data_IF_603272237246
#
_entry.id   IF_603272237246
#
_cell.length_a   1.000
_cell.length_b   1.000
_cell.length_c   1.000
_cell.angle_alpha   90.00
_cell.angle_beta   90.00
_cell.angle_gamma   90.00
#
_symmetry.space_group_name_H-M   'P 1'
#
loop_
_entity.id
_entity.type
_entity.pdbx_description
1 polymer ?
#
# COMPACT_ATOMS: atom_id res chain seq x y z
N UNK A 1 -58.62 -1.75 -8.30
CA UNK A 1 -56.97 -1.13 -7.90
C UNK A 1 -56.72 -0.20 -6.49
N UNK A 2 -56.07 -1.33 -5.68
CA UNK A 2 -55.58 -1.54 -4.64
C UNK A 2 -54.68 -0.32 -4.31
N UNK A 3 -54.48 0.63 -3.77
CA UNK A 3 -53.90 1.94 -3.81
C UNK A 3 -52.38 1.20 -2.88
N UNK A 4 -51.39 1.38 -3.13
CA UNK A 4 -49.88 1.07 -2.48
C UNK A 4 -50.13 2.75 -1.76
N UNK A 5 -50.36 2.69 -0.52
CA UNK A 5 -50.20 3.63 0.79
C UNK A 5 -48.74 4.12 0.96
N UNK A 6 -49.02 5.06 1.79
CA UNK A 6 -47.06 5.34 2.10
C UNK A 6 -46.08 4.34 2.86
N UNK A 7 -45.53 3.65 1.91
CA UNK A 7 -44.26 2.76 2.70
C UNK A 7 -43.90 3.58 3.71
N UNK A 8 -43.35 3.67 4.84
CA UNK A 8 -42.62 4.06 5.76
C UNK A 8 -41.57 3.86 5.89
N UNK A 9 -40.64 3.86 5.45
CA UNK A 9 -39.31 2.99 6.45
C UNK A 9 -39.35 3.92 7.75
N UNK A 10 -39.37 2.86 8.65
CA UNK A 10 -39.20 3.28 10.33
C UNK A 10 -38.03 3.06 10.78
N UNK A 11 -36.85 2.95 9.87
CA UNK A 11 -35.77 3.23 10.32
C UNK A 11 -34.97 4.33 9.90
N UNK A 12 -33.94 4.94 10.46
CA UNK A 12 -32.68 5.95 9.97
C UNK A 12 -31.78 5.67 8.92
N UNK A 13 -31.69 6.28 7.78
CA UNK A 13 -30.97 5.41 7.26
C UNK A 13 -29.26 5.33 7.75
N UNK A 14 -28.89 4.09 7.73
CA UNK A 14 -27.43 3.79 8.36
C UNK A 14 -26.84 3.87 7.09
N UNK A 15 -25.82 4.86 6.81
CA UNK A 15 -24.40 5.24 5.88
C UNK A 15 -23.43 4.49 6.43
N UNK A 16 -23.13 3.55 5.56
CA UNK A 16 -21.98 2.38 5.52
C UNK A 16 -21.18 3.27 4.50
N UNK A 17 -19.72 3.86 5.84
CA UNK A 17 -18.76 4.31 4.82
C UNK A 17 -17.80 3.13 4.17
N UNK A 18 -17.52 2.80 3.29
CA UNK A 18 -16.25 2.32 2.34
C UNK A 18 -15.25 2.80 2.69
N UNK A 19 -14.52 2.19 3.33
CA UNK A 19 -12.77 2.70 3.84
C UNK A 19 -12.23 3.30 2.78
N UNK A 20 -11.27 3.82 2.24
CA UNK A 20 -10.62 3.94 0.71
C UNK A 20 -9.43 3.17 0.89
N UNK A 21 -8.98 2.75 0.22
CA UNK A 21 -7.87 1.52 -0.23
C UNK A 21 -6.49 1.86 0.54
N UNK A 22 -5.76 1.86 1.22
CA UNK A 22 -4.60 2.55 1.82
C UNK A 22 -3.22 2.41 1.13
N UNK A 23 -2.55 3.00 0.96
CA UNK A 23 -0.97 2.45 -0.12
C UNK A 23 -0.89 1.07 -0.24
N UNK A 24 -0.73 0.42 1.32
CA UNK A 24 -0.42 -0.45 1.54
C UNK A 24 -1.32 -1.82 0.52
N UNK A 25 -2.15 -1.66 0.67
CA UNK A 25 -3.44 -2.41 0.31
C UNK A 25 -3.17 -2.49 -1.13
N UNK A 26 -2.66 -1.25 -2.34
CA UNK A 26 -2.38 -1.54 -3.34
C UNK A 26 -1.17 -1.93 -4.04
N UNK A 27 -0.72 -2.67 -3.15
CA UNK A 27 0.84 -3.76 -3.09
C UNK A 27 0.37 -4.56 -2.77
N UNK A 28 -0.71 -5.57 -2.05
CA UNK A 28 -0.94 -6.53 -2.05
C UNK A 28 -1.39 -7.31 -3.32
N UNK A 29 -0.87 -8.63 -3.16
CA UNK A 29 -0.81 -9.49 -3.85
C UNK A 29 -2.29 -10.10 -4.61
N UNK A 30 -3.07 -10.13 -3.64
CA UNK A 30 -4.82 -9.92 -3.91
C UNK A 30 -5.42 -9.24 -4.78
N UNK A 31 -4.99 -7.90 -4.37
CA UNK A 31 -5.34 -6.48 -4.95
C UNK A 31 -5.11 -6.43 -6.69
N UNK A 32 -3.32 -6.73 -6.19
CA UNK A 32 -2.92 -6.67 -8.13
C UNK A 32 -3.70 -7.94 -8.59
N UNK A 33 -3.70 -8.62 -8.39
CA UNK A 33 -4.55 -10.03 -9.06
C UNK A 33 -6.13 -9.72 -9.44
N UNK A 34 -6.74 -9.15 -8.64
CA UNK A 34 -7.61 -8.93 -8.67
C UNK A 34 -7.88 -7.58 -10.22
N UNK A 35 -7.10 -6.60 -9.79
CA UNK A 35 -6.80 -5.54 -10.98
C UNK A 35 -6.26 -5.88 -12.05
N UNK A 36 -5.86 -6.93 -12.29
CA UNK A 36 -5.03 -8.03 -13.57
C UNK A 36 -6.57 -8.36 -14.25
N UNK A 37 -6.91 -9.45 -13.77
CA UNK A 37 -8.28 -9.93 -14.29
C UNK A 37 -9.75 -8.97 -14.34
N UNK A 38 -9.67 -7.66 -13.94
CA UNK A 38 -10.62 -6.39 -14.16
C UNK A 38 -10.15 -5.80 -15.47
N UNK A 39 -8.95 -5.93 -16.06
CA UNK A 39 -8.25 -5.20 -17.01
C UNK A 39 -7.97 -3.69 -16.62
N UNK A 40 -8.03 -3.62 -14.76
CA UNK A 40 -7.41 -2.14 -14.78
C UNK A 40 -6.08 -2.20 -15.41
N UNK A 41 -6.10 -0.64 -14.88
CA UNK A 41 -4.16 -0.04 -14.75
C UNK A 41 -3.10 -0.85 -13.45
N UNK A 42 -2.01 -1.49 -14.12
CA UNK A 42 -1.10 -1.48 -12.84
C UNK A 42 -0.26 -1.29 -13.44
N UNK A 43 0.12 -0.10 -12.64
CA UNK A 43 1.51 0.22 -12.60
C UNK A 43 2.77 -0.74 -11.90
N UNK A 44 3.80 -0.56 -12.69
CA UNK A 44 4.87 -1.75 -12.70
C UNK A 44 6.41 -0.42 -12.55
N UNK A 45 6.98 -0.97 -12.04
CA UNK A 45 8.27 -0.09 -11.49
C UNK A 45 9.32 -1.61 -11.50
N UNK A 46 10.43 -1.09 -12.30
CA UNK A 46 11.44 -1.61 -12.71
C UNK A 46 12.45 -1.72 -10.83
N UNK A 47 13.03 -2.33 -10.39
CA UNK A 47 13.83 -2.29 -9.20
C UNK A 47 14.71 -1.64 -9.51
N UNK A 48 15.64 -1.02 -8.86
CA UNK A 48 17.17 -0.03 -9.36
C UNK A 48 18.07 -1.34 -9.68
N UNK A 49 17.81 -2.18 -8.75
CA UNK A 49 19.06 -3.57 -8.72
C UNK A 49 18.78 -4.52 -9.89
N UNK A 50 17.44 -4.57 -10.71
CA UNK A 50 17.16 -5.61 -11.01
C UNK A 50 18.03 -5.93 -12.52
N UNK A 51 18.27 -7.10 -12.87
CA UNK A 51 18.58 -7.53 -14.15
C UNK A 51 20.20 -8.16 -13.52
N UNK A 52 20.96 -7.85 -12.00
CA UNK A 52 22.11 -8.17 -11.55
C UNK A 52 22.10 -9.81 -10.71
N UNK A 53 23.03 -10.23 -11.05
CA UNK A 53 23.01 -11.64 -9.95
C UNK A 53 23.37 -11.44 -8.41
N UNK A 54 23.87 -9.99 -8.20
CA UNK A 54 24.78 -9.65 -6.92
C UNK A 54 24.08 -10.63 -5.72
N UNK A 55 24.96 -11.05 -4.70
CA UNK A 55 24.75 -12.04 -3.81
C UNK A 55 23.64 -11.31 -2.67
N UNK A 56 22.62 -11.61 -1.90
CA UNK A 56 22.05 -11.03 -1.02
C UNK A 56 22.93 -10.65 0.50
N UNK A 57 23.96 -11.33 0.57
CA UNK A 57 24.97 -10.53 1.25
C UNK A 57 25.80 -9.72 0.83
N UNK A 58 25.61 -9.50 -0.20
CA UNK A 58 26.54 -8.43 -0.73
C UNK A 58 26.11 -6.96 -0.94
N UNK A 59 24.93 -6.99 -0.27
CA UNK A 59 24.09 -5.33 -0.20
C UNK A 59 24.40 -5.47 0.97
N UNK A 60 24.37 -3.91 1.38
CA UNK A 60 24.06 -3.57 2.62
C UNK A 60 22.31 -3.51 3.15
N UNK A 61 22.34 -3.94 4.56
CA UNK A 61 20.96 -3.56 4.66
C UNK A 61 20.34 -2.43 5.43
N UNK A 62 21.47 -1.88 5.94
CA UNK A 62 21.35 -0.63 6.47
C UNK A 62 20.76 0.68 5.17
N UNK A 63 20.37 1.54 5.70
CA UNK A 63 19.85 2.75 5.05
C UNK A 63 21.35 3.79 4.70
N UNK A 64 21.99 3.59 3.57
CA UNK A 64 23.19 4.12 3.11
C UNK A 64 22.90 5.81 3.57
N UNK A 65 21.78 6.37 3.14
CA UNK A 65 21.68 7.82 2.69
C UNK A 65 21.69 8.39 4.60
N UNK A 66 21.10 7.71 5.48
CA UNK A 66 21.04 7.91 6.38
C UNK A 66 22.50 7.42 7.16
N UNK A 67 23.31 6.63 6.92
CA UNK A 67 24.52 6.58 7.02
C UNK A 67 25.44 7.89 7.23
N UNK A 68 25.24 8.31 5.49
CA UNK A 68 25.91 9.31 5.37
C UNK A 68 25.56 10.85 5.99
N UNK A 69 24.45 10.93 6.52
CA UNK A 69 23.70 11.72 7.16
C UNK A 69 23.96 11.95 8.76
N UNK A 70 24.20 11.43 9.05
CA UNK A 70 24.84 10.86 10.37
C UNK A 70 26.06 11.66 10.83
N UNK A 71 26.39 12.89 10.90
CA UNK A 71 27.51 13.09 11.19
C UNK A 71 28.00 13.24 12.81
N UNK A 72 26.83 13.09 13.85
CA UNK A 72 27.72 13.15 15.32
C UNK A 72 28.06 12.14 15.56
N UNK A 73 29.08 11.81 15.35
CA UNK A 73 30.23 10.52 15.68
C UNK A 73 30.21 11.04 17.39
N UNK A 74 29.43 10.01 18.11
CA UNK A 74 30.04 10.03 19.83
C UNK A 74 30.95 9.55 20.48
N UNK A 75 32.35 10.07 19.93
CA UNK A 75 33.34 9.52 20.86
C UNK A 75 33.23 9.37 22.22
N UNK A 76 33.25 8.20 22.91
CA UNK A 76 32.87 8.10 24.23
C UNK A 76 34.44 8.31 25.10
N UNK A 77 34.88 9.68 25.03
CA UNK A 77 35.76 10.18 25.95
C UNK A 77 36.60 9.35 26.93
N UNK A 78 37.71 9.07 27.27
CA UNK A 78 38.19 7.85 27.98
C UNK A 78 38.19 8.18 29.10
#
# INVERSE_FOLDING_TARGET
>A
MAGIGPLTQDWEPVVIRKKAPTAAAKKDEKVVNAARRAGAEIESVKKSNAGTNRAASSSTSLNTRKLDEETENLARKK
#
